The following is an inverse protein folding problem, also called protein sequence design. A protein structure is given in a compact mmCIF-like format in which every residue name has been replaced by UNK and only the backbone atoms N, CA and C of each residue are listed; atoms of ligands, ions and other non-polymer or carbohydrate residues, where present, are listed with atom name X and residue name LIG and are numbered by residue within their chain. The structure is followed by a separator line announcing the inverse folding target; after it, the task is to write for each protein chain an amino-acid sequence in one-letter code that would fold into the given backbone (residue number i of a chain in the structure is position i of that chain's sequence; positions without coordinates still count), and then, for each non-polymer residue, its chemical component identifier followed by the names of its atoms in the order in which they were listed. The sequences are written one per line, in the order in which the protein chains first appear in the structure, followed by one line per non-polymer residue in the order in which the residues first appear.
data_IF_197219250819
#
_entry.id   IF_197219250819
#
_cell.length_a   1.000
_cell.length_b   1.000
_cell.length_c   1.000
_cell.angle_alpha   90.00
_cell.angle_beta   90.00
_cell.angle_gamma   90.00
#
_symmetry.space_group_name_H-M   'P 1'
#
loop_
_entity.id
_entity.type
_entity.pdbx_description
1 polymer ?
#
# COMPACT_ATOMS: atom_id res chain seq x y z
N UNK A 1 -21.37 53.17 -25.04
CA UNK A 1 -20.25 53.67 -24.88
C UNK A 1 -19.48 52.35 -25.20
N UNK A 2 -18.32 52.15 -26.02
CA UNK A 2 -17.54 51.21 -25.64
C UNK A 2 -17.26 50.32 -24.58
N UNK A 3 -16.74 49.05 -24.71
CA UNK A 3 -16.43 48.48 -26.33
C UNK A 3 -16.12 46.85 -25.74
N UNK A 4 -16.91 46.14 -26.28
CA UNK A 4 -16.06 44.37 -26.66
C UNK A 4 -14.85 43.84 -27.24
N UNK A 5 -14.07 43.11 -26.91
CA UNK A 5 -13.23 42.38 -28.16
C UNK A 5 -13.85 40.96 -27.94
N UNK A 6 -14.62 40.56 -29.37
CA UNK A 6 -14.21 39.15 -29.36
C UNK A 6 -13.34 38.68 -30.43
N UNK A 7 -12.48 37.59 -29.99
CA UNK A 7 -11.32 36.97 -31.59
C UNK A 7 -12.00 35.85 -31.19
N UNK A 8 -12.54 35.90 -32.93
CA UNK A 8 -12.59 34.47 -33.68
C UNK A 8 -11.30 34.40 -34.72
N UNK A 9 -11.26 33.03 -34.99
CA UNK A 9 -11.14 32.46 -36.53
C UNK A 9 -9.65 31.65 -35.82
N UNK A 10 -9.29 30.36 -36.26
CA UNK A 10 -9.75 29.54 -37.34
C UNK A 10 -8.89 28.17 -37.60
N UNK A 11 -9.15 27.34 -37.71
CA UNK A 11 -8.94 26.16 -38.29
C UNK A 11 -8.13 25.36 -38.72
N UNK A 12 -6.85 24.97 -37.97
CA UNK A 12 -5.69 23.87 -39.44
C UNK A 12 -6.47 23.09 -39.37
N UNK A 13 -5.91 22.08 -40.61
CA UNK A 13 -6.73 20.99 -41.50
C UNK A 13 -6.06 19.84 -40.82
N UNK A 14 -6.28 18.82 -40.99
CA UNK A 14 -5.97 17.22 -41.24
C UNK A 14 -5.23 16.65 -42.79
N UNK A 15 -4.77 16.05 -42.49
CA UNK A 15 -3.77 15.36 -44.14
C UNK A 15 -2.79 13.76 -43.25
N UNK A 16 -3.09 12.98 -44.12
CA UNK A 16 -2.93 11.95 -44.23
C UNK A 16 -1.54 10.88 -44.10
N UNK A 17 -2.39 9.60 -43.66
CA UNK A 17 -1.29 8.56 -44.25
C UNK A 17 0.05 8.40 -44.42
N UNK A 18 0.59 7.00 -43.53
CA UNK A 18 1.94 6.14 -43.90
C UNK A 18 1.88 4.94 -43.02
N UNK A 19 1.13 4.05 -43.06
CA UNK A 19 1.59 2.68 -42.78
C UNK A 19 2.71 2.56 -44.28
N UNK A 20 3.79 1.56 -43.27
CA UNK A 20 4.67 0.66 -43.98
C UNK A 20 5.14 -0.48 -42.94
N UNK A 21 4.41 -1.54 -42.99
CA UNK A 21 5.05 -2.75 -43.17
C UNK A 21 6.31 -2.75 -44.13
N UNK A 22 7.01 -3.22 -43.63
CA UNK A 22 8.59 -4.10 -44.34
C UNK A 22 9.30 -5.53 -43.33
N UNK A 23 9.31 -6.37 -43.57
CA UNK A 23 10.51 -7.51 -43.65
C UNK A 23 10.89 -7.90 -42.65
N UNK A 24 11.02 -8.84 -42.07
CA UNK A 24 11.73 -9.80 -42.04
C UNK A 24 12.76 -10.47 -43.11
N UNK A 25 13.77 -10.18 -42.81
CA UNK A 25 15.00 -11.17 -43.52
C UNK A 25 16.02 -11.72 -42.18
N UNK A 26 15.75 -13.22 -42.13
CA UNK A 26 16.76 -14.32 -42.11
C UNK A 26 18.35 -13.89 -42.71
N UNK A 27 19.09 -13.78 -42.38
CA UNK A 27 20.28 -14.56 -43.19
C UNK A 27 21.74 -15.07 -41.91
N UNK A 28 21.36 -16.10 -41.78
CA UNK A 28 22.80 -16.84 -41.78
C UNK A 28 24.18 -15.97 -41.34
N UNK A 29 24.68 -17.08 -40.49
CA UNK A 29 25.72 -17.34 -39.44
C UNK A 29 26.54 -18.30 -40.98
N UNK A 30 28.27 -17.91 -40.70
CA UNK A 30 28.65 -19.31 -39.46
C UNK A 30 29.90 -18.73 -39.39
N UNK A 31 30.84 -19.57 -37.96
CA UNK A 31 32.04 -20.22 -37.53
C UNK A 31 32.56 -19.04 -36.86
N UNK A 32 33.42 -19.46 -35.95
CA UNK A 32 34.39 -20.21 -35.12
C UNK A 32 35.51 -20.37 -34.18
N UNK A 33 35.52 -20.63 -32.91
CA UNK A 33 36.73 -21.23 -32.85
C UNK A 33 37.27 -20.43 -31.58
N UNK A 34 37.62 -21.66 -30.60
CA UNK A 34 38.79 -21.20 -29.36
C UNK A 34 38.03 -20.94 -27.66
N UNK A 35 37.70 -22.31 -27.33
CA UNK A 35 38.14 -22.16 -25.41
C UNK A 35 39.80 -23.03 -25.83
N UNK A 36 40.45 -23.13 -24.91
CA UNK A 36 40.12 -23.79 -23.69
C UNK A 36 40.73 -23.43 -22.27
N UNK A 37 39.52 -23.97 -21.26
CA UNK A 37 39.87 -25.33 -20.10
C UNK A 37 40.90 -25.23 -19.39
N UNK A 38 40.86 -25.19 -18.38
CA UNK A 38 41.65 -26.51 -17.65
C UNK A 38 41.11 -26.07 -15.82
N UNK A 39 40.13 -27.10 -15.31
CA UNK A 39 41.10 -28.18 -14.48
C UNK A 39 41.62 -27.75 -12.63
N UNK A 40 41.67 -28.27 -11.91
CA UNK A 40 41.24 -29.53 -11.66
C UNK A 40 41.00 -29.63 -9.64
N UNK A 41 39.86 -30.41 -9.39
CA UNK A 41 40.21 -31.92 -8.44
C UNK A 41 40.32 -31.66 -6.91
N UNK A 42 40.58 -32.04 -5.93
CA UNK A 42 39.64 -33.49 -5.18
C UNK A 42 39.76 -33.56 -4.19
N UNK A 43 38.97 -34.40 -3.44
CA UNK A 43 39.18 -35.42 -2.69
C UNK A 43 38.00 -36.09 -1.60
N UNK A 44 37.32 -36.42 -1.15
CA UNK A 44 37.31 -37.97 -0.80
C UNK A 44 36.94 -37.90 1.17
N UNK A 45 35.93 -38.48 1.74
CA UNK A 45 35.46 -39.45 2.89
C UNK A 45 36.57 -40.39 3.63
N UNK A 46 36.42 -40.82 4.90
CA UNK A 46 34.98 -41.04 5.69
C UNK A 46 35.26 -41.12 7.14
N UNK A 47 33.84 -42.20 7.92
CA UNK A 47 34.06 -42.37 9.47
C UNK A 47 33.56 -41.73 10.82
N UNK A 48 32.62 -42.27 11.67
CA UNK A 48 32.45 -42.98 12.21
C UNK A 48 31.55 -43.30 12.93
N UNK A 49 30.47 -44.63 13.79
CA UNK A 49 29.12 -44.81 14.05
C UNK A 49 29.50 -44.49 15.48
N UNK A 50 28.10 -44.86 15.73
CA UNK A 50 27.20 -44.44 17.49
C UNK A 50 27.70 -44.72 18.59
N UNK A 51 26.60 -44.30 19.65
CA UNK A 51 25.96 -44.18 21.16
C UNK A 51 26.78 -43.34 21.91
N UNK A 52 25.61 -42.47 21.93
CA UNK A 52 24.68 -42.80 23.31
C UNK A 52 25.27 -42.35 24.89
N UNK A 53 25.01 -41.22 25.40
CA UNK A 53 24.32 -41.08 27.11
C UNK A 53 24.35 -39.68 26.98
N UNK A 54 22.53 -39.57 27.46
CA UNK A 54 22.19 -38.18 27.58
C UNK A 54 22.82 -37.44 28.99
N UNK A 55 22.62 -36.12 29.01
CA UNK A 55 22.71 -35.24 30.39
C UNK A 55 22.52 -33.93 29.86
N UNK A 56 21.11 -33.67 30.09
CA UNK A 56 20.60 -32.12 30.39
C UNK A 56 21.26 -31.17 30.25
N UNK A 57 21.11 -30.15 29.85
CA UNK A 57 21.37 -28.53 29.91
C UNK A 57 20.59 -28.16 29.41
N UNK A 58 19.05 -27.71 29.24
CA UNK A 58 18.35 -26.43 28.73
C UNK A 58 18.43 -25.42 29.28
N UNK A 59 19.62 -24.84 28.36
CA UNK A 59 19.67 -23.31 28.77
C UNK A 59 18.60 -22.51 27.51
N UNK A 60 17.77 -22.02 28.03
CA UNK A 60 16.08 -21.20 27.77
C UNK A 60 16.59 -20.28 26.83
N UNK A 61 15.88 -20.69 25.09
CA UNK A 61 16.39 -20.03 23.99
C UNK A 61 14.57 -19.54 24.11
N UNK A 62 14.50 -17.88 24.51
CA UNK A 62 13.33 -17.42 24.86
C UNK A 62 12.08 -17.63 24.02
N UNK A 63 10.77 -18.12 25.10
CA UNK A 63 9.32 -17.95 24.98
C UNK A 63 8.97 -16.59 23.41
N UNK A 64 9.05 -17.60 22.55
CA UNK A 64 8.46 -16.79 21.02
C UNK A 64 7.47 -17.19 20.42
N UNK A 65 7.23 -18.69 20.91
CA UNK A 65 6.32 -19.71 19.98
C UNK A 65 5.07 -18.62 19.79
N UNK A 66 5.07 -18.27 18.11
CA UNK A 66 4.18 -17.80 17.53
C UNK A 66 2.49 -18.88 17.50
N UNK A 67 1.95 -17.77 18.67
CA UNK A 67 0.44 -18.07 18.72
C UNK A 67 -0.19 -19.27 17.79
N UNK A 68 -0.51 -20.30 17.86
CA UNK A 68 -0.85 -21.48 16.61
C UNK A 68 -2.61 -22.00 17.28
N UNK A 69 -3.01 -21.96 16.48
CA UNK A 69 -4.40 -22.79 17.13
C UNK A 69 -4.19 -24.12 17.30
N UNK A 70 -4.99 -25.08 17.69
CA UNK A 70 -5.28 -26.55 17.72
C UNK A 70 -4.83 -27.20 16.33
N UNK A 71 -4.81 -26.35 15.15
CA UNK A 71 -4.56 -27.01 13.63
C UNK A 71 -3.29 -26.63 13.38
N UNK A 72 -2.56 -25.77 14.06
CA UNK A 72 -1.14 -25.30 13.94
C UNK A 72 -1.63 -23.71 13.37
N UNK A 73 -2.34 -23.57 13.00
CA UNK A 73 -2.41 -22.49 12.21
C UNK A 73 -2.12 -21.03 12.84
N UNK A 74 -1.09 -20.09 12.65
CA UNK A 74 -1.05 -18.76 13.48
C UNK A 74 -2.22 -18.15 13.92
N UNK A 75 -2.54 -18.31 15.12
CA UNK A 75 -3.43 -17.14 15.76
C UNK A 75 -2.99 -15.91 15.86
N UNK A 76 -3.31 -14.52 15.20
CA UNK A 76 -3.26 -13.37 15.50
C UNK A 76 -3.69 -12.69 16.84
N UNK A 77 -3.89 -13.36 18.34
CA UNK A 77 -4.51 -13.02 19.49
C UNK A 77 -3.92 -12.27 20.23
N UNK A 78 -2.68 -11.82 19.87
CA UNK A 78 -2.12 -10.71 20.55
C UNK A 78 -2.33 -9.42 20.45
N UNK A 79 -2.60 -9.17 21.78
CA UNK A 79 -3.62 -7.67 21.63
C UNK A 79 -2.42 -6.58 20.69
N UNK A 80 -3.16 -5.52 19.84
CA UNK A 80 -2.83 -4.41 19.29
C UNK A 80 -3.20 -3.16 19.49
N UNK A 81 -2.44 -2.03 19.57
CA UNK A 81 -3.04 -0.35 19.48
C UNK A 81 -3.74 0.08 17.98
N UNK A 82 -4.25 1.35 17.90
CA UNK A 82 -5.20 1.89 17.09
C UNK A 82 -4.10 1.71 15.36
N UNK A 83 -3.08 1.84 15.49
CA UNK A 83 -1.90 2.00 14.48
C UNK A 83 -1.79 0.30 14.18
N UNK A 84 -2.23 -0.83 15.07
CA UNK A 84 -2.09 -2.02 14.79
C UNK A 84 -0.77 -2.77 15.05
N UNK A 85 0.16 -2.16 15.77
CA UNK A 85 1.61 -2.73 16.59
C UNK A 85 1.04 -3.64 17.57
N UNK A 86 1.75 -4.81 17.46
CA UNK A 86 1.51 -5.62 18.96
C UNK A 86 1.64 -5.07 20.24
N UNK A 87 1.00 -5.50 21.44
CA UNK A 87 0.69 -4.92 22.24
C UNK A 87 1.65 -6.26 23.51
N UNK A 88 1.85 -6.04 24.15
CA UNK A 88 2.45 -6.66 25.67
C UNK A 88 0.53 -7.53 26.19
N UNK A 89 0.93 -9.08 26.15
CA UNK A 89 -0.04 -10.34 26.65
C UNK A 89 -0.67 -9.14 27.68
N UNK A 90 -1.99 -9.03 28.16
CA UNK A 90 -2.60 -8.65 29.37
C UNK A 90 -3.22 -7.31 28.90
N UNK A 91 -2.19 -6.55 27.97
CA UNK A 91 -2.63 -4.67 27.49
C UNK A 91 -4.22 -4.96 26.98
N UNK A 92 -5.02 -4.00 26.76
CA UNK A 92 -5.98 -3.87 26.66
C UNK A 92 -5.96 -3.33 25.01
N UNK A 93 -5.83 -3.95 24.19
CA UNK A 93 -6.09 -4.00 22.84
C UNK A 93 -7.07 -3.33 21.64
N UNK A 94 -7.00 -2.80 20.93
CA UNK A 94 -7.96 -2.40 19.85
C UNK A 94 -8.23 -3.75 19.14
N UNK A 95 -9.99 -3.83 19.34
CA UNK A 95 -10.37 -5.09 18.43
C UNK A 95 -10.13 -4.99 16.81
N UNK A 96 -10.17 -5.91 16.18
CA UNK A 96 -9.77 -5.81 14.79
C UNK A 96 -11.26 -5.13 14.32
N UNK A 97 -11.28 -4.63 12.95
CA UNK A 97 -12.40 -4.43 12.24
C UNK A 97 -12.82 -6.23 12.22
N UNK A 98 -14.17 -6.64 11.92
CA UNK A 98 -14.19 -7.71 11.30
C UNK A 98 -14.72 -7.43 9.88
N UNK A 99 -13.74 -8.62 9.66
CA UNK A 99 -13.37 -8.60 8.06
C UNK A 99 -14.61 -9.05 6.92
N UNK A 100 -14.57 -8.17 6.32
CA UNK A 100 -15.86 -8.59 4.78
C UNK A 100 -16.94 -8.46 5.35
N UNK A 101 -17.04 -7.40 5.53
CA UNK A 101 -18.64 -6.89 5.65
C UNK A 101 -18.69 -6.01 5.19
N UNK A 102 -19.61 -6.37 3.87
CA UNK A 102 -20.31 -5.52 2.82
C UNK A 102 -21.18 -4.30 3.15
N UNK A 103 -20.50 -2.99 3.03
CA UNK A 103 -20.93 -2.18 3.14
C UNK A 103 -21.39 -0.83 1.94
N UNK A 104 -22.65 -0.17 2.15
CA UNK A 104 -22.40 0.95 1.20
C UNK A 104 -21.39 1.87 0.98
N UNK A 105 -20.71 2.75 -0.36
CA UNK A 105 -19.69 3.55 -0.40
C UNK A 105 -19.91 4.45 0.57
N UNK A 106 -21.06 5.18 0.67
CA UNK A 106 -21.31 6.42 1.78
C UNK A 106 -20.84 5.78 3.39
N UNK A 107 -21.81 4.55 3.66
CA UNK A 107 -21.36 4.01 4.84
C UNK A 107 -19.94 3.58 4.95
N UNK A 108 -19.53 3.04 3.74
CA UNK A 108 -17.51 2.48 3.75
C UNK A 108 -16.82 4.06 4.34
N UNK A 109 -17.28 5.57 3.92
CA UNK A 109 -16.46 6.98 3.59
C UNK A 109 -16.73 7.19 5.28
N UNK A 110 -18.07 6.91 5.85
CA UNK A 110 -18.54 7.61 7.05
C UNK A 110 -17.78 7.01 8.17
N UNK A 111 -17.54 5.43 8.14
CA UNK A 111 -16.80 4.63 8.94
C UNK A 111 -15.37 5.15 8.74
N UNK A 112 -14.93 5.14 8.28
CA UNK A 112 -13.49 5.15 7.91
C UNK A 112 -12.92 6.76 7.96
N UNK A 113 -13.65 7.76 7.97
CA UNK A 113 -13.71 8.69 8.63
C UNK A 113 -13.94 8.87 10.29
N UNK A 114 -14.36 8.39 10.46
CA UNK A 114 -14.78 7.86 12.19
C UNK A 114 -13.25 7.13 12.68
N UNK A 115 -13.05 6.53 12.30
CA UNK A 115 -11.54 5.65 12.70
C UNK A 115 -10.51 7.12 12.06
N UNK A 116 -10.50 7.29 11.16
CA UNK A 116 -9.61 8.41 11.27
C UNK A 116 -9.25 9.74 12.20
N UNK A 117 -10.66 10.22 12.21
CA UNK A 117 -10.78 11.53 13.46
C UNK A 117 -10.05 10.33 14.92
N UNK A 118 -10.22 9.08 15.04
CA UNK A 118 -9.83 8.93 16.24
C UNK A 118 -8.35 8.48 16.45
N UNK A 119 -7.54 8.61 14.94
CA UNK A 119 -6.33 8.15 14.70
C UNK A 119 -6.26 6.63 15.14
N UNK A 120 -6.75 5.98 14.06
CA UNK A 120 -7.15 4.38 13.92
C UNK A 120 -7.30 4.41 12.27
N UNK A 121 -6.03 4.64 11.47
CA UNK A 121 -5.76 4.53 10.20
C UNK A 121 -5.93 3.45 9.90
N UNK A 122 -4.78 2.38 10.40
CA UNK A 122 -5.48 0.96 10.03
C UNK A 122 -6.32 0.38 9.78
N UNK A 123 -7.13 0.67 10.77
CA UNK A 123 -8.80 0.62 10.99
C UNK A 123 -9.43 0.62 9.43
N UNK A 124 -8.97 2.02 9.36
CA UNK A 124 -9.78 2.91 8.17
C UNK A 124 -9.26 1.99 7.04
N UNK A 125 -7.85 1.68 6.72
CA UNK A 125 -7.73 0.48 5.74
C UNK A 125 -8.20 -0.78 5.53
N UNK A 126 -8.83 -1.20 6.56
CA UNK A 126 -9.85 -2.00 6.38
C UNK A 126 -11.02 -1.84 5.82
N UNK A 127 -11.30 -0.83 6.23
CA UNK A 127 -12.98 -0.88 5.54
C UNK A 127 -12.34 -0.20 4.18
N UNK A 128 -11.68 0.48 3.82
CA UNK A 128 -11.42 0.34 2.27
C UNK A 128 -10.95 -0.88 1.54
N UNK A 129 -10.12 -1.82 2.16
CA UNK A 129 -10.23 -2.95 1.64
C UNK A 129 -10.94 -3.81 1.34
N UNK A 130 -12.15 -3.56 2.21
CA UNK A 130 -13.19 -4.46 2.01
C UNK A 130 -14.24 -4.14 0.75
N UNK A 131 -14.09 -2.88 0.83
CA UNK A 131 -15.24 -1.74 -0.45
C UNK A 131 -14.52 -2.27 -1.48
N UNK A 132 -12.98 -2.36 -1.80
CA UNK A 132 -12.23 -2.93 -2.74
C UNK A 132 -12.67 -4.01 -3.44
N UNK A 133 -12.63 -4.89 -2.42
CA UNK A 133 -12.79 -6.76 -2.26
C UNK A 133 -14.17 -6.74 -2.56
N UNK A 134 -15.30 -6.17 -1.98
CA UNK A 134 -17.04 -6.71 -2.41
C UNK A 134 -17.39 -5.04 -3.62
N UNK A 135 -16.57 -4.35 -3.61
CA UNK A 135 -17.47 -2.87 -4.75
C UNK A 135 -17.06 -3.65 -6.08
N UNK A 136 -17.80 -2.56 -7.26
CA UNK A 136 -17.68 -2.67 -8.29
C UNK A 136 -16.37 -2.80 -8.81
N UNK A 137 -16.13 -3.03 -10.20
CA UNK A 137 -14.95 -3.25 -10.92
C UNK A 137 -14.06 -1.95 -11.24
N UNK A 138 -15.70 -1.20 -11.93
CA UNK A 138 -15.03 -0.01 -11.85
C UNK A 138 -14.82 0.95 -10.88
N UNK A 139 -14.79 0.11 -9.98
CA UNK A 139 -14.48 1.77 -8.23
C UNK A 139 -12.89 1.59 -7.73
N UNK A 140 -12.50 0.16 -8.27
CA UNK A 140 -11.24 -0.66 -7.49
C UNK A 140 -10.27 0.31 -6.92
N UNK A 141 -10.29 1.08 -8.07
CA UNK A 141 -9.30 1.89 -8.61
C UNK A 141 -9.06 3.01 -7.28
N UNK A 142 -10.04 3.89 -6.75
CA UNK A 142 -10.45 4.56 -6.00
C UNK A 142 -10.38 4.05 -4.16
N UNK A 143 -11.26 3.10 -4.00
CA UNK A 143 -11.08 2.06 -2.78
C UNK A 143 -9.08 1.61 -2.66
N UNK A 144 -8.75 1.44 -3.80
CA UNK A 144 -7.28 0.98 -3.37
C UNK A 144 -6.66 2.36 -3.33
N UNK A 145 -6.85 3.61 -3.78
CA UNK A 145 -5.88 4.46 -3.36
C UNK A 145 -6.20 5.17 -1.68
N UNK A 146 -7.68 4.79 -1.51
CA UNK A 146 -7.91 5.35 -0.17
C UNK A 146 -7.31 4.37 0.80
N UNK A 147 -7.27 3.00 0.37
CA UNK A 147 -6.76 2.19 1.42
C UNK A 147 -5.47 2.33 1.46
N UNK A 148 -4.60 3.13 0.17
CA UNK A 148 -3.08 3.47 0.25
C UNK A 148 -2.94 4.43 0.94
N UNK A 149 -4.10 5.39 0.93
CA UNK A 149 -3.58 6.89 2.09
C UNK A 149 -3.79 6.32 3.41
N UNK A 150 -4.95 5.80 3.63
CA UNK A 150 -4.86 5.26 5.17
C UNK A 150 -3.71 4.45 5.59
N UNK A 151 -3.21 3.64 4.89
CA UNK A 151 -1.93 3.22 5.15
C UNK A 151 -0.42 3.35 5.32
N UNK A 152 -0.73 4.57 4.59
CA UNK A 152 0.49 5.55 4.14
C UNK A 152 0.64 6.99 5.67
N UNK A 153 -0.96 6.92 5.80
CA UNK A 153 -0.44 7.53 7.39
C UNK A 153 -0.38 6.80 8.46
N UNK A 154 -0.47 5.67 8.51
CA UNK A 154 -0.55 4.48 9.42
C UNK A 154 1.24 4.43 9.56
N UNK A 155 1.90 4.33 8.34
CA UNK A 155 3.28 4.41 8.53
C UNK A 155 4.26 5.98 8.94
N UNK A 156 3.59 7.05 8.24
CA UNK A 156 4.05 8.44 9.14
C UNK A 156 3.88 7.84 10.52
N UNK A 157 2.84 7.78 11.25
CA UNK A 157 2.46 7.56 11.95
C UNK A 157 3.26 6.33 13.30
N UNK A 158 3.81 5.47 12.33
CA UNK A 158 5.00 4.65 12.94
C UNK A 158 6.23 5.38 13.07
N UNK A 159 6.61 6.27 12.19
CA UNK A 159 7.87 6.92 11.96
C UNK A 159 8.42 6.30 10.87
N UNK A 160 8.20 6.01 10.23
CA UNK A 160 8.63 4.53 8.36
C UNK A 160 8.25 6.13 7.53
N UNK A 161 9.30 6.91 7.50
CA UNK A 161 9.35 8.26 6.72
C UNK A 161 8.69 8.25 4.87
N UNK A 162 10.27 7.54 4.58
CA UNK A 162 9.97 6.78 3.39
C UNK A 162 9.11 6.04 3.35
N UNK A 163 8.21 5.16 3.67
CA UNK A 163 7.34 4.44 3.49
C UNK A 163 5.97 5.02 3.52
N UNK A 164 5.71 6.00 4.57
CA UNK A 164 4.75 6.50 4.75
C UNK A 164 4.49 7.75 3.46
N UNK A 165 5.70 8.74 3.16
CA UNK A 165 5.49 9.68 2.08
C UNK A 165 5.41 9.00 0.95
N UNK A 166 5.85 7.41 0.65
CA UNK A 166 5.62 7.16 -0.97
C UNK A 166 3.90 6.13 -0.80
N UNK A 167 3.56 5.90 -0.38
CA UNK A 167 2.50 5.80 -0.10
C UNK A 167 1.23 5.97 -0.24
N UNK A 168 1.56 7.40 0.44
CA UNK A 168 0.51 8.64 0.44
C UNK A 168 0.84 9.64 -1.04
N UNK A 169 1.65 9.75 -1.67
CA UNK A 169 1.75 10.07 -3.16
C UNK A 169 1.44 9.49 -3.85
N UNK A 170 1.09 8.02 -3.88
CA UNK A 170 0.96 6.73 -4.56
C UNK A 170 -0.82 6.71 -4.43
N UNK A 171 -1.00 7.01 -3.05
CA UNK A 171 -2.83 7.02 -2.95
C UNK A 171 -3.21 7.94 -3.76
N UNK A 172 -2.19 9.23 -3.48
CA UNK A 172 -3.26 10.50 -4.39
C UNK A 172 -3.48 10.65 -5.68
N UNK A 173 -2.05 10.28 -6.19
CA UNK A 173 -2.06 9.71 -8.04
C UNK A 173 -3.30 8.55 -8.15
N UNK A 174 -3.29 7.43 -7.49
CA UNK A 174 -4.73 6.48 -7.91
C UNK A 174 -6.20 7.20 -7.93
N UNK A 175 -5.99 7.99 -6.47
CA UNK A 175 -7.48 8.63 -6.59
C UNK A 175 -8.10 9.73 -7.53
N UNK A 176 -6.73 10.69 -7.70
CA UNK A 176 -7.01 11.29 -8.88
C UNK A 176 -7.14 10.81 -10.15
N UNK A 177 -6.57 10.09 -10.50
CA UNK A 177 -6.71 8.98 -12.16
C UNK A 177 -8.08 8.36 -11.74
N UNK A 178 -8.59 7.83 -10.36
CA UNK A 178 -9.44 7.25 -10.57
C UNK A 178 -11.27 8.18 -10.55
N UNK A 179 -10.85 9.34 -10.13
CA UNK A 179 -11.93 10.80 -10.08
C UNK A 179 -13.07 11.00 -9.22
N UNK A 180 -14.10 11.71 -8.91
CA UNK A 180 -14.30 11.77 -7.68
C UNK A 180 -16.01 11.17 -7.98
N UNK A 181 -16.23 10.14 -7.01
CA UNK A 181 -16.99 9.66 -5.91
C UNK A 181 -17.52 9.77 -5.12
N UNK A 182 -18.98 9.18 -4.67
CA UNK A 182 -19.38 8.66 -3.46
C UNK A 182 -19.39 10.08 -2.47
N UNK A 183 -19.57 11.25 -2.63
CA UNK A 183 -19.32 12.32 -2.14
C UNK A 183 -17.80 12.35 -1.89
N UNK A 184 -16.70 11.92 -2.15
CA UNK A 184 -15.05 12.39 -1.83
C UNK A 184 -14.71 13.53 -2.56
N UNK A 185 -13.76 14.43 -1.31
CA UNK A 185 -13.43 15.53 -1.54
C UNK A 185 -11.81 14.98 -2.16
N UNK A 186 -12.10 14.17 -3.71
CA UNK A 186 -10.28 13.95 -4.24
C UNK A 186 -9.34 15.16 -4.26
N UNK A 187 -9.79 16.26 -4.67
CA UNK A 187 -9.33 17.30 -5.00
C UNK A 187 -8.32 17.58 -2.92
N UNK A 188 -8.94 18.07 -2.43
CA UNK A 188 -8.63 18.03 -0.90
C UNK A 188 -7.66 16.92 -0.60
N UNK A 189 -8.40 15.59 -1.00
CA UNK A 189 -7.26 14.37 -0.41
C UNK A 189 -6.15 14.47 -1.10
N UNK A 190 -6.06 15.01 -2.34
CA UNK A 190 -4.85 15.06 -2.61
C UNK A 190 -3.97 16.13 -2.70
N UNK A 191 -4.21 16.77 -1.93
CA UNK A 191 -3.84 18.27 -1.49
C UNK A 191 -3.02 17.61 -0.24
N UNK A 192 -3.93 17.26 0.61
CA UNK A 192 -3.72 16.62 2.13
C UNK A 192 -2.67 15.73 2.27
N UNK A 193 -2.73 14.75 0.99
CA UNK A 193 -1.49 13.50 0.86
C UNK A 193 -0.12 14.07 0.53
N UNK A 194 -0.21 14.59 -0.49
CA UNK A 194 1.00 15.89 -0.87
C UNK A 194 1.52 16.57 -0.17
N UNK A 195 0.89 17.06 0.52
CA UNK A 195 1.47 18.39 1.69
C UNK A 195 2.14 17.38 2.84
N UNK A 196 1.25 16.45 3.51
CA UNK A 196 1.68 15.54 4.86
C UNK A 196 2.74 15.00 4.12
N UNK A 197 2.98 13.53 2.90
CA UNK A 197 4.17 13.29 2.04
C UNK A 197 5.87 14.17 2.45
N UNK A 198 5.12 15.67 1.78
CA UNK A 198 6.84 16.88 2.45
C UNK A 198 6.57 16.66 3.55
N UNK A 199 6.22 16.84 4.30
CA UNK A 199 5.66 17.42 5.87
C UNK A 199 6.89 16.01 6.77
N UNK A 200 6.32 14.95 6.08
CA UNK A 200 7.09 13.00 7.01
C UNK A 200 8.64 13.44 6.47
N UNK A 201 8.91 13.66 5.09
CA UNK A 201 10.15 13.52 4.79
C UNK A 201 11.10 14.87 5.68
N UNK A 202 9.78 15.72 5.82
CA UNK A 202 11.42 16.75 6.42
C UNK A 202 11.54 16.77 7.97
N UNK A 203 10.27 15.99 8.94
CA UNK A 203 10.01 15.91 9.98
C UNK A 203 10.86 14.76 10.29
N UNK A 204 11.56 14.81 11.34
CA UNK A 204 11.80 12.96 11.93
C UNK A 204 11.15 12.28 13.03
N UNK A 205 10.46 13.10 13.30
CA UNK A 205 9.21 12.75 13.99
C UNK A 205 7.77 12.52 13.93
N UNK A 206 7.61 10.90 14.20
CA UNK A 206 6.29 10.14 13.73
C UNK A 206 5.29 11.45 13.85
N UNK A 207 4.06 11.65 12.72
CA UNK A 207 3.20 12.28 13.07
C UNK A 207 2.00 11.75 13.77
N UNK A 208 1.44 12.51 14.96
CA UNK A 208 0.10 12.46 15.15
C UNK A 208 -0.95 12.15 14.07
N UNK A 209 -1.73 10.78 14.10
CA UNK A 209 -2.46 10.00 13.24
C UNK A 209 -3.95 10.91 13.50
N UNK A 210 -4.43 11.42 14.27
CA UNK A 210 -5.66 12.10 15.00
C UNK A 210 -5.50 13.48 14.49
N UNK A 211 -4.58 14.32 14.58
CA UNK A 211 -4.02 15.30 14.41
C UNK A 211 -3.96 15.82 12.54
N UNK A 212 -3.55 14.68 12.26
CA UNK A 212 -3.26 14.21 10.56
C UNK A 212 -4.30 14.03 9.76
N UNK A 213 -5.35 13.49 10.04
CA UNK A 213 -6.55 13.41 9.61
C UNK A 213 -7.08 13.78 8.43
N UNK A 214 -7.39 13.43 7.34
CA UNK A 214 -8.18 14.09 6.22
C UNK A 214 -9.30 14.38 6.83
N UNK A 215 -10.14 15.12 5.76
CA UNK A 215 -11.83 15.25 5.77
C UNK A 215 -11.76 14.67 4.31
N UNK A 216 -12.58 13.07 4.60
CA UNK A 216 -12.41 12.49 2.96
C UNK A 216 -13.62 12.55 2.37
N UNK A 217 -15.05 13.61 2.90
CA UNK A 217 -15.94 14.02 1.98
C UNK A 217 -16.13 15.38 1.95
N UNK A 218 -16.29 15.93 1.00
CA UNK A 218 -16.33 17.49 0.79
C UNK A 218 -17.90 18.09 1.34
N UNK A 219 -17.13 18.93 2.61
CA UNK A 219 -18.18 19.59 3.36
C UNK A 219 -20.02 19.59 2.68
N UNK A 220 -20.78 20.04 2.55
CA UNK A 220 -21.79 20.73 1.84
C UNK A 220 -21.23 22.17 0.89
N UNK A 221 -21.03 22.02 -0.04
CA UNK A 221 -20.90 23.44 -0.87
C UNK A 221 -21.44 24.63 -0.38
N UNK A 222 -20.74 25.36 0.32
CA UNK A 222 -21.89 26.04 0.79
C UNK A 222 -22.46 27.73 -0.46
N UNK A 223 -23.60 27.40 -0.78
CA UNK A 223 -24.33 27.94 -1.92
C UNK A 223 -24.44 29.24 -1.78
#
# INVERSE_FOLDING_TARGET
MCGAIVVLGGPYRAGPGGAVDNGRVNDSAPHSSSQPSQESSQETTPGSETESTGQASGTARGAGGRDRDEEGRARNARPRDGLGRPLPYGAPGVERQPEGVVRSPGESVAEAQELLDQGRPFHAHEVFEDAWKSGPEEERALWRGLAQLAVGLTHAARGNRTGGARLLRRGAAAIDEAGARHGIDVPGLVVWATGLAERVERDPEPVDAAASAPVLAGGPLGG
#
